data_IF_740506528281
#
_entry.id   IF_740506528281
#
_cell.length_a   1.000
_cell.length_b   1.000
_cell.length_c   1.000
_cell.angle_alpha   90.00
_cell.angle_beta   90.00
_cell.angle_gamma   90.00
#
_symmetry.space_group_name_H-M   'P 1'
#
loop_
_entity.id
_entity.type
_entity.pdbx_description
1 polymer ?
#
# COMPACT_ATOMS: atom_id res chain seq x y z
N UNK A 1 -53.04 -9.75 -50.04
CA UNK A 1 -53.77 -10.26 -49.08
C UNK A 1 -53.27 -11.86 -48.43
N UNK A 2 -53.80 -11.67 -47.18
CA UNK A 2 -55.16 -11.61 -45.98
C UNK A 2 -54.08 -11.92 -44.64
N UNK A 3 -53.71 -10.88 -44.11
CA UNK A 3 -54.33 -10.41 -42.28
C UNK A 3 -54.19 -11.59 -41.56
N UNK A 4 -53.42 -10.76 -40.02
CA UNK A 4 -53.50 -10.31 -38.90
C UNK A 4 -54.07 -11.80 -37.87
N UNK A 5 -54.19 -12.19 -36.57
CA UNK A 5 -54.65 -11.83 -35.42
C UNK A 5 -53.36 -11.82 -34.46
N UNK A 6 -52.97 -11.34 -33.06
CA UNK A 6 -53.51 -10.58 -32.21
C UNK A 6 -54.87 -11.27 -31.36
N UNK A 7 -54.35 -11.80 -30.02
CA UNK A 7 -54.91 -11.93 -28.59
C UNK A 7 -54.10 -11.23 -27.34
N UNK A 8 -54.08 -10.69 -26.65
CA UNK A 8 -54.97 -10.59 -25.36
C UNK A 8 -54.16 -11.51 -24.41
N UNK A 9 -53.47 -11.40 -23.19
CA UNK A 9 -53.71 -10.35 -22.17
C UNK A 9 -54.63 -11.09 -20.87
N UNK A 10 -54.01 -11.08 -19.81
CA UNK A 10 -54.38 -11.58 -18.20
C UNK A 10 -53.10 -11.31 -17.50
N UNK A 11 -52.98 -10.50 -16.60
CA UNK A 11 -53.48 -9.58 -15.69
C UNK A 11 -53.78 -10.46 -14.48
N UNK A 12 -52.79 -10.97 -13.88
CA UNK A 12 -53.21 -10.90 -12.02
C UNK A 12 -52.63 -10.26 -10.89
N UNK A 13 -53.57 -9.70 -10.43
CA UNK A 13 -52.86 -8.59 -9.24
C UNK A 13 -52.54 -9.31 -7.89
N UNK A 14 -51.28 -8.46 -6.96
CA UNK A 14 -51.71 -8.67 -5.75
C UNK A 14 -51.40 -9.63 -4.84
N UNK A 15 -50.65 -8.85 -4.02
CA UNK A 15 -50.11 -8.84 -2.17
C UNK A 15 -49.33 -8.74 -1.64
N UNK A 16 -49.15 -7.48 -0.81
CA UNK A 16 -48.65 -6.96 -0.34
C UNK A 16 -48.18 -7.84 0.81
N UNK A 17 -47.49 -7.90 2.20
CA UNK A 17 -47.17 -8.64 3.31
C UNK A 17 -46.43 -7.42 3.73
N UNK A 18 -46.66 -7.08 4.93
CA UNK A 18 -46.43 -6.09 5.86
C UNK A 18 -45.65 -6.99 6.53
N UNK A 19 -44.38 -6.57 7.22
CA UNK A 19 -43.41 -7.36 8.47
C UNK A 19 -43.36 -6.06 9.42
N UNK A 20 -43.56 -6.01 10.59
CA UNK A 20 -43.38 -4.96 11.81
C UNK A 20 -41.94 -4.98 11.78
N UNK A 21 -42.19 -3.88 12.00
CA UNK A 21 -40.59 -3.32 13.17
C UNK A 21 -40.60 -3.72 14.30
N UNK A 22 -40.26 -4.60 15.27
CA UNK A 22 -40.17 -4.31 16.46
C UNK A 22 -38.14 -4.29 16.90
N UNK A 23 -37.92 -3.54 17.16
CA UNK A 23 -36.92 -2.77 18.23
C UNK A 23 -36.66 -4.10 19.35
N UNK A 24 -35.62 -4.97 19.89
CA UNK A 24 -35.13 -5.04 21.39
C UNK A 24 -33.56 -5.11 21.04
N UNK A 25 -33.34 -4.71 22.09
CA UNK A 25 -32.04 -3.83 22.66
C UNK A 25 -30.68 -4.68 22.28
N UNK A 26 -29.52 -4.04 22.42
CA UNK A 26 -28.00 -4.66 22.14
C UNK A 26 -27.73 -4.73 23.35
N UNK A 27 -27.33 -6.08 23.73
CA UNK A 27 -26.47 -6.28 24.85
C UNK A 27 -25.49 -6.49 24.32
N UNK A 28 -24.13 -6.05 24.93
CA UNK A 28 -22.50 -5.79 24.68
C UNK A 28 -22.32 -7.39 24.94
N UNK A 29 -21.97 -8.05 23.91
CA UNK A 29 -21.00 -9.59 24.58
C UNK A 29 -19.61 -9.12 24.33
N UNK A 30 -18.78 -8.92 25.04
CA UNK A 30 -17.22 -8.77 24.99
C UNK A 30 -16.58 -10.09 24.48
N UNK A 31 -16.35 -10.88 23.08
CA UNK A 31 -15.53 -11.95 23.27
C UNK A 31 -13.92 -11.43 22.85
N UNK A 32 -13.24 -12.38 22.98
CA UNK A 32 -11.61 -12.39 23.11
C UNK A 32 -10.71 -11.95 21.42
N UNK A 33 -9.82 -11.71 21.63
CA UNK A 33 -8.83 -11.03 20.59
C UNK A 33 -8.52 -13.05 20.12
N UNK A 34 -8.88 -12.86 18.50
CA UNK A 34 -7.38 -14.32 17.97
C UNK A 34 -6.21 -13.69 17.67
N UNK A 35 -5.15 -14.48 17.39
CA UNK A 35 -3.82 -14.65 17.84
C UNK A 35 -3.48 -14.25 16.27
N UNK A 36 -2.18 -12.99 15.49
CA UNK A 36 -1.94 -13.34 14.16
C UNK A 36 -2.23 -14.34 13.47
N UNK A 37 -2.77 -13.44 12.01
CA UNK A 37 -3.82 -14.37 11.03
C UNK A 37 -2.55 -13.60 9.75
N UNK A 38 -1.82 -14.68 9.21
CA UNK A 38 -1.04 -14.63 7.64
C UNK A 38 -2.08 -14.97 6.48
N UNK A 39 -2.53 -13.68 5.75
CA UNK A 39 -3.41 -13.23 4.84
C UNK A 39 -2.64 -13.76 3.55
N UNK A 40 -2.64 -14.98 3.06
CA UNK A 40 -3.57 -14.78 1.17
C UNK A 40 -4.04 -16.13 1.24
N UNK A 41 -5.32 -15.87 1.14
CA UNK A 41 -6.27 -17.17 0.95
C UNK A 41 -6.25 -17.00 -0.46
N UNK A 42 -5.36 -18.00 -1.08
CA UNK A 42 -6.17 -18.43 -2.63
C UNK A 42 -6.86 -19.80 -2.55
N UNK A 43 -8.30 -19.26 -3.39
CA UNK A 43 -9.39 -20.65 -2.78
C UNK A 43 -9.17 -21.94 -2.89
N UNK A 44 -9.63 -22.61 -1.74
CA UNK A 44 -9.64 -23.87 -1.82
C UNK A 44 -10.15 -24.53 -2.92
N UNK A 45 -9.42 -25.52 -4.03
CA UNK A 45 -9.87 -26.34 -4.70
C UNK A 45 -8.95 -28.08 -4.61
N UNK A 46 -10.26 -28.44 -4.84
CA UNK A 46 -10.10 -30.35 -4.08
C UNK A 46 -9.10 -30.70 -3.74
N UNK A 47 -9.12 -31.15 -2.97
CA UNK A 47 -7.78 -32.57 -2.39
C UNK A 47 -7.61 -33.54 -4.05
N UNK A 48 -6.23 -33.55 -4.30
CA UNK A 48 -5.49 -33.95 -4.72
C UNK A 48 -4.25 -34.37 -4.21
N UNK A 49 -3.87 -36.01 -3.64
CA UNK A 49 -3.19 -36.06 -3.14
C UNK A 49 -1.76 -35.53 -3.95
N UNK A 50 -0.75 -34.90 -3.47
CA UNK A 50 0.32 -34.39 -4.48
C UNK A 50 1.21 -35.56 -5.18
N UNK A 51 1.83 -35.23 -6.02
CA UNK A 51 2.50 -36.02 -7.37
C UNK A 51 3.66 -36.14 -6.79
N UNK A 52 4.33 -37.56 -6.86
CA UNK A 52 6.05 -37.93 -6.39
C UNK A 52 7.07 -36.38 -6.82
N UNK A 53 6.46 -35.73 -7.91
CA UNK A 53 7.44 -34.45 -8.13
C UNK A 53 6.57 -33.62 -7.24
N UNK A 54 5.69 -33.05 -7.16
CA UNK A 54 5.18 -31.80 -6.31
C UNK A 54 5.54 -31.93 -4.81
N UNK A 55 5.67 -33.07 -4.28
CA UNK A 55 6.48 -33.39 -2.95
C UNK A 55 8.17 -33.19 -2.94
N UNK A 56 8.81 -33.13 -3.95
CA UNK A 56 10.08 -32.93 -3.95
C UNK A 56 10.15 -31.67 -4.29
N UNK A 57 9.65 -31.01 -4.85
CA UNK A 57 9.57 -29.83 -4.92
C UNK A 57 9.21 -28.99 -3.67
N UNK A 58 8.37 -29.40 -2.55
CA UNK A 58 7.85 -29.49 -1.62
C UNK A 58 8.86 -29.08 -0.19
N UNK A 59 9.54 -30.23 -0.63
CA UNK A 59 11.38 -30.77 -0.32
C UNK A 59 12.35 -29.22 -0.34
N UNK A 60 12.63 -28.84 -1.62
CA UNK A 60 13.53 -28.61 -1.93
C UNK A 60 13.49 -26.67 -1.37
N UNK A 61 11.67 -26.70 -1.41
CA UNK A 61 11.10 -25.01 -0.85
C UNK A 61 11.47 -25.29 0.31
N UNK A 62 11.54 -26.28 1.12
CA UNK A 62 11.34 -27.08 2.98
C UNK A 62 13.10 -26.61 3.33
N UNK A 63 13.79 -27.09 2.64
CA UNK A 63 15.54 -26.71 2.54
C UNK A 63 16.01 -25.25 2.06
N UNK A 64 15.21 -24.58 1.40
CA UNK A 64 15.30 -23.33 1.04
C UNK A 64 15.13 -22.21 2.40
N UNK A 65 14.34 -22.35 2.86
CA UNK A 65 13.58 -22.11 4.28
C UNK A 65 14.07 -22.03 5.39
N UNK A 66 14.68 -23.89 5.60
CA UNK A 66 15.64 -24.20 6.39
C UNK A 66 17.05 -23.49 6.53
N UNK A 67 17.62 -23.01 5.41
CA UNK A 67 18.52 -22.41 5.44
C UNK A 67 18.34 -20.91 5.35
N UNK A 68 17.28 -20.45 5.34
CA UNK A 68 16.87 -19.00 5.63
C UNK A 68 16.90 -18.76 6.65
N UNK A 69 16.20 -19.81 7.54
CA UNK A 69 15.76 -19.76 8.91
C UNK A 69 17.35 -19.49 9.59
N UNK A 70 18.49 -20.26 9.38
CA UNK A 70 19.90 -20.37 9.94
C UNK A 70 20.55 -18.91 9.60
N UNK A 71 19.91 -18.15 8.08
CA UNK A 71 20.75 -16.90 7.81
C UNK A 71 20.25 -15.85 9.22
N UNK A 72 18.94 -15.71 9.45
CA UNK A 72 18.20 -14.91 10.39
C UNK A 72 18.78 -15.14 11.79
N UNK A 73 19.10 -16.02 12.05
CA UNK A 73 20.17 -16.54 13.50
C UNK A 73 21.35 -15.77 13.74
N UNK A 74 21.92 -16.14 12.40
CA UNK A 74 23.11 -15.02 11.98
C UNK A 74 23.21 -14.00 12.06
N UNK A 75 22.35 -13.30 11.86
CA UNK A 75 22.15 -11.40 12.03
C UNK A 75 21.33 -11.05 13.18
N UNK A 76 20.74 -11.69 13.83
CA UNK A 76 20.14 -11.58 14.93
C UNK A 76 21.08 -10.83 16.15
N UNK A 77 22.34 -11.11 16.05
CA UNK A 77 23.56 -10.36 17.55
C UNK A 77 23.50 -9.00 16.38
N UNK A 78 23.50 -8.95 15.53
CA UNK A 78 23.83 -7.37 14.87
C UNK A 78 22.81 -6.97 15.04
N UNK A 79 21.83 -6.95 14.94
CA UNK A 79 20.29 -6.25 15.18
C UNK A 79 20.53 -6.33 16.80
N UNK A 80 21.00 -7.15 17.30
CA UNK A 80 21.31 -6.73 19.04
C UNK A 80 22.34 -5.97 19.25
N UNK A 81 23.66 -4.85 18.64
CA UNK A 81 23.95 -4.33 18.55
C UNK A 81 24.14 -3.07 18.63
N UNK A 82 22.56 -2.57 17.47
CA UNK A 82 22.53 -2.00 17.39
C UNK A 82 21.26 -0.74 18.73
N UNK A 83 21.23 -1.72 19.73
CA UNK A 83 20.27 -0.90 20.46
C UNK A 83 19.07 -0.18 20.35
N UNK A 84 17.87 0.39 21.44
CA UNK A 84 16.89 0.36 20.73
C UNK A 84 16.70 1.90 20.80
N UNK A 85 18.05 2.79 20.45
CA UNK A 85 17.84 4.31 20.42
C UNK A 85 18.40 4.55 19.16
N UNK A 86 17.65 4.06 18.18
CA UNK A 86 18.18 4.11 16.84
C UNK A 86 17.56 5.75 15.90
N UNK A 87 18.71 6.67 16.68
CA UNK A 87 17.84 8.17 15.76
C UNK A 87 18.61 7.87 14.82
N UNK A 88 19.48 7.08 13.83
CA UNK A 88 20.07 6.73 12.58
C UNK A 88 19.57 5.49 12.27
N UNK A 89 18.64 5.61 10.98
CA UNK A 89 18.18 4.25 10.17
C UNK A 89 19.81 4.51 9.12
N UNK A 90 20.14 5.12 8.90
CA UNK A 90 21.60 4.86 8.02
C UNK A 90 22.59 4.03 8.74
N UNK A 91 22.84 3.78 9.91
CA UNK A 91 23.78 2.79 10.32
C UNK A 91 23.06 1.37 9.98
N UNK A 92 21.76 1.58 10.14
CA UNK A 92 21.14 -0.23 10.01
C UNK A 92 20.86 -0.53 8.74
N UNK A 93 21.05 0.13 8.08
CA UNK A 93 20.91 0.04 6.65
C UNK A 93 22.19 -0.59 6.14
N UNK A 94 23.55 -0.43 6.39
CA UNK A 94 24.29 -0.78 6.18
C UNK A 94 24.23 -2.94 6.58
N UNK A 95 23.63 -3.27 7.30
CA UNK A 95 23.36 -4.74 7.77
C UNK A 95 22.83 -5.52 6.65
N UNK A 96 22.42 -4.77 5.80
CA UNK A 96 21.72 -5.27 4.11
C UNK A 96 23.04 -5.48 3.48
N UNK A 97 24.00 -4.95 3.21
CA UNK A 97 25.37 -5.41 2.77
C UNK A 97 25.80 -7.09 3.38
N UNK A 98 25.80 -7.42 4.62
CA UNK A 98 25.70 -8.53 5.23
C UNK A 98 24.87 -9.59 5.16
N UNK A 99 23.82 -9.06 4.63
CA UNK A 99 22.32 -9.79 4.49
C UNK A 99 22.76 -10.34 2.92
N UNK A 100 23.69 -9.61 2.20
CA UNK A 100 23.62 -10.08 0.93
C UNK A 100 24.19 -11.16 0.46
N UNK A 101 25.93 -10.90 1.38
CA UNK A 101 26.65 -11.96 1.36
C UNK A 101 26.20 -12.85 1.61
N UNK A 102 25.85 -13.48 2.43
CA UNK A 102 25.23 -14.63 3.36
C UNK A 102 24.52 -15.46 1.49
N UNK A 103 23.30 -14.21 1.60
CA UNK A 103 22.36 -14.84 0.36
C UNK A 103 23.36 -15.18 -1.20
N UNK A 104 24.57 -14.45 -1.24
CA UNK A 104 25.44 -15.04 -2.45
C UNK A 104 25.70 -16.56 -2.07
N UNK A 105 25.67 -17.03 -1.22
CA UNK A 105 26.84 -18.42 -0.94
C UNK A 105 25.68 -19.40 -0.66
N UNK A 106 24.37 -19.09 -1.42
CA UNK A 106 23.33 -20.21 -1.25
C UNK A 106 22.80 -20.65 -2.63
N UNK A 107 23.48 -20.13 -3.79
CA UNK A 107 23.22 -20.85 -4.98
C UNK A 107 23.23 -21.64 -5.96
N UNK A 108 24.35 -22.75 -5.03
CA UNK A 108 24.76 -23.98 -6.25
C UNK A 108 23.64 -25.07 -6.45
N UNK A 109 22.62 -25.20 -6.92
CA UNK A 109 21.91 -26.38 -7.02
C UNK A 109 20.66 -26.09 -7.93
N UNK A 110 21.01 -26.49 -9.86
CA UNK A 110 20.32 -27.38 -10.13
C UNK A 110 18.81 -27.01 -11.01
N UNK A 111 18.29 -26.89 -11.48
CA UNK A 111 17.39 -27.35 -12.92
C UNK A 111 16.16 -27.25 -12.99
N UNK A 112 16.02 -26.38 -12.20
CA UNK A 112 14.29 -25.18 -12.63
C UNK A 112 14.62 -23.53 -13.01
N UNK A 113 15.44 -23.16 -13.48
CA UNK A 113 16.03 -21.87 -13.22
C UNK A 113 15.13 -20.79 -13.35
N UNK A 114 14.18 -20.75 -14.15
CA UNK A 114 12.91 -19.49 -13.82
C UNK A 114 11.96 -19.79 -12.90
N UNK A 115 11.69 -20.91 -12.12
CA UNK A 115 11.00 -21.13 -10.81
C UNK A 115 11.74 -20.76 -10.10
N UNK A 116 12.94 -21.05 -9.69
CA UNK A 116 14.05 -21.37 -8.61
C UNK A 116 14.14 -19.53 -8.63
N UNK A 117 14.59 -19.01 -10.04
CA UNK A 117 14.86 -16.92 -9.61
C UNK A 117 13.49 -16.61 -9.50
N UNK A 118 12.15 -16.90 -9.59
CA UNK A 118 10.89 -16.21 -9.04
C UNK A 118 11.07 -16.93 -7.03
N UNK A 119 11.48 -17.77 -6.79
CA UNK A 119 11.03 -18.39 -5.49
C UNK A 119 12.13 -17.49 -5.53
N UNK A 120 13.51 -17.31 -5.64
CA UNK A 120 14.76 -16.66 -5.33
C UNK A 120 14.57 -15.51 -4.81
N UNK A 121 14.27 -14.68 -5.98
CA UNK A 121 13.83 -13.34 -5.64
C UNK A 121 12.38 -12.77 -4.86
N UNK A 122 11.24 -14.12 -4.59
CA UNK A 122 10.30 -14.24 -3.49
C UNK A 122 10.40 -14.21 -2.14
N UNK A 123 11.57 -14.95 -1.55
CA UNK A 123 12.25 -15.18 -0.40
C UNK A 123 13.15 -13.99 -0.13
N UNK A 124 14.15 -13.25 -1.09
CA UNK A 124 14.71 -12.16 -1.11
C UNK A 124 14.24 -11.21 -0.69
N UNK A 125 13.26 -10.88 -0.97
CA UNK A 125 12.22 -9.43 -0.79
C UNK A 125 11.47 -9.91 0.80
N UNK A 126 10.81 -11.21 0.44
CA UNK A 126 10.36 -11.48 2.26
C UNK A 126 11.48 -11.07 3.21
N UNK A 127 12.63 -11.83 3.18
CA UNK A 127 13.58 -12.02 4.38
C UNK A 127 14.09 -10.40 4.18
N UNK A 128 14.25 -9.93 2.78
CA UNK A 128 14.70 -8.54 3.76
C UNK A 128 14.42 -7.48 4.61
N UNK A 129 12.54 -7.63 3.67
CA UNK A 129 11.22 -6.87 4.24
C UNK A 129 11.34 -7.16 5.81
N UNK A 130 11.48 -8.57 6.07
CA UNK A 130 11.29 -8.94 7.39
C UNK A 130 12.66 -8.79 8.21
N UNK A 131 13.53 -8.79 7.66
CA UNK A 131 14.92 -8.72 8.70
C UNK A 131 15.06 -6.93 9.05
N UNK A 132 14.37 -6.44 8.07
CA UNK A 132 14.88 -4.80 8.00
C UNK A 132 13.65 -4.57 9.23
N UNK A 133 12.32 -5.06 9.45
CA UNK A 133 11.03 -4.80 10.42
C UNK A 133 11.52 -5.53 11.41
N UNK A 134 12.63 -6.22 11.53
CA UNK A 134 12.67 -6.87 12.82
C UNK A 134 13.84 -6.30 13.87
N UNK A 135 14.93 -5.50 13.02
CA UNK A 135 15.86 -4.57 13.27
C UNK A 135 15.18 -3.64 13.74
N UNK A 136 13.61 -2.79 12.87
CA UNK A 136 13.51 -1.48 13.00
C UNK A 136 11.94 -1.77 13.77
N UNK A 137 11.65 -2.01 14.91
CA UNK A 137 10.18 -2.04 15.49
C UNK A 137 9.73 -0.73 15.15
N UNK A 138 8.38 -0.62 14.76
CA UNK A 138 8.03 0.74 14.27
C UNK A 138 8.47 1.80 13.14
N UNK A 139 9.15 0.66 12.33
CA UNK A 139 9.08 1.29 10.79
C UNK A 139 8.29 0.33 10.42
N UNK A 140 7.80 0.89 8.72
CA UNK A 140 6.75 0.46 7.80
C UNK A 140 8.09 -0.01 6.78
N UNK A 141 8.28 -1.15 6.31
CA UNK A 141 9.30 -1.56 5.22
C UNK A 141 8.93 -1.94 3.89
N UNK A 142 8.82 -1.60 2.89
CA UNK A 142 8.71 -2.60 1.86
C UNK A 142 10.02 -2.59 0.58
N UNK A 143 10.22 -3.66 0.48
CA UNK A 143 11.47 -4.54 -1.05
C UNK A 143 10.58 -4.41 -2.06
N UNK A 144 10.82 -3.38 -3.29
CA UNK A 144 10.39 -3.89 -4.16
C UNK A 144 11.60 -3.55 -5.40
N UNK A 145 10.76 -4.49 -6.96
CA UNK A 145 11.88 -4.19 -8.00
C UNK A 145 11.46 -3.53 -8.95
N UNK A 146 9.70 -3.81 -9.36
CA UNK A 146 9.35 -2.96 -10.22
C UNK A 146 9.45 -1.37 -10.01
N UNK A 147 8.61 -0.33 -11.01
CA UNK A 147 8.80 0.60 -10.82
C UNK A 147 7.61 0.86 -9.66
N UNK A 148 7.86 1.75 -9.03
CA UNK A 148 7.22 2.53 -8.05
C UNK A 148 6.96 4.17 -8.23
N UNK A 149 6.18 4.65 -6.78
CA UNK A 149 6.49 6.03 -6.29
C UNK A 149 6.45 5.86 -4.41
N UNK A 150 6.95 6.37 -4.42
CA UNK A 150 7.07 6.91 -2.92
C UNK A 150 6.57 8.18 -2.60
N UNK A 151 5.67 8.53 -1.57
CA UNK A 151 5.35 10.14 -1.24
C UNK A 151 5.50 9.76 0.62
N UNK A 152 6.57 9.74 1.10
CA UNK A 152 7.18 9.41 2.51
C UNK A 152 7.05 10.69 3.04
N UNK A 153 6.11 10.79 4.22
CA UNK A 153 5.81 12.08 5.16
C UNK A 153 7.64 12.53 5.99
N UNK A 154 8.17 13.76 6.16
CA UNK A 154 9.00 14.13 7.12
C UNK A 154 10.21 14.16 6.04
N UNK A 155 11.54 13.93 6.34
CA UNK A 155 12.78 13.85 6.11
C UNK A 155 13.49 12.58 5.35
N UNK A 156 14.23 12.27 4.57
CA UNK A 156 15.02 11.22 4.66
C UNK A 156 16.10 11.15 5.37
N UNK A 157 16.30 10.00 6.28
CA UNK A 157 17.28 10.00 7.56
C UNK A 157 16.05 9.42 8.19
N UNK A 158 15.89 10.83 9.07
CA UNK A 158 14.90 10.97 10.36
C UNK A 158 13.89 10.18 10.30
N UNK A 159 12.52 10.25 9.45
CA UNK A 159 11.21 10.09 8.96
C UNK A 159 11.43 8.87 7.80
N UNK A 160 12.31 8.49 6.66
CA UNK A 160 12.11 7.96 5.93
C UNK A 160 13.45 7.51 5.43
N UNK A 161 13.70 6.11 5.04
CA UNK A 161 15.16 5.98 4.49
C UNK A 161 15.18 5.18 3.07
N UNK A 162 15.68 5.09 2.36
CA UNK A 162 15.94 4.21 1.02
C UNK A 162 17.44 3.97 0.59
N UNK A 163 17.47 2.83 0.42
CA UNK A 163 18.03 1.98 0.31
C UNK A 163 18.19 0.66 -1.28
N UNK A 164 19.37 0.56 -2.40
CA UNK A 164 19.39 0.08 -3.31
C UNK A 164 20.15 -1.39 -2.81
N UNK A 165 19.46 -2.43 -3.51
CA UNK A 165 20.23 -3.88 -3.19
C UNK A 165 19.93 -4.96 -4.61
N UNK A 166 20.92 -5.54 -4.86
CA UNK A 166 20.87 -6.17 -6.11
C UNK A 166 21.08 -7.82 -5.19
N UNK A 167 20.57 -9.06 -6.08
CA UNK A 167 21.35 -10.67 -6.20
C UNK A 167 21.39 -10.62 -7.66
N UNK A 168 22.37 -11.62 -7.83
CA UNK A 168 22.74 -12.15 -8.53
C UNK A 168 22.12 -13.46 -9.44
N UNK A 169 21.03 -12.97 -10.62
CA UNK A 169 20.58 -14.46 -10.81
C UNK A 169 21.15 -15.43 -11.63
N UNK A 170 21.21 -16.29 -11.97
CA UNK A 170 21.73 -17.89 -13.56
C UNK A 170 20.99 -17.34 -15.28
N UNK A 171 20.08 -16.65 -14.69
CA UNK A 171 19.14 -16.03 -16.06
C UNK A 171 19.07 -14.82 -16.07
N UNK A 172 18.73 -14.13 -15.01
CA UNK A 172 17.87 -12.76 -15.04
C UNK A 172 18.86 -11.88 -14.45
N UNK A 173 20.28 -12.42 -14.87
CA UNK A 173 21.82 -11.85 -14.10
C UNK A 173 21.49 -10.93 -12.92
N UNK A 174 22.08 -9.39 -12.82
CA UNK A 174 21.98 -8.97 -11.68
C UNK A 174 20.55 -7.85 -11.50
N UNK A 175 19.55 -8.69 -10.59
CA UNK A 175 18.63 -7.86 -10.33
C UNK A 175 18.00 -6.71 -9.22
N UNK A 176 18.08 -5.47 -9.35
CA UNK A 176 17.85 -4.09 -8.68
C UNK A 176 16.74 -4.43 -7.65
N UNK A 177 16.75 -4.22 -6.53
CA UNK A 177 15.57 -3.85 -5.62
C UNK A 177 15.76 -3.06 -5.12
N UNK A 178 14.97 -2.20 -4.48
CA UNK A 178 15.12 -0.83 -3.61
C UNK A 178 14.52 -1.27 -2.63
N UNK A 179 14.59 -0.91 -1.21
CA UNK A 179 14.10 -1.49 0.01
C UNK A 179 14.17 -0.06 0.92
N UNK A 180 13.08 0.47 1.04
CA UNK A 180 12.33 1.12 1.64
C UNK A 180 11.85 1.02 3.33
N UNK A 181 12.05 2.17 3.91
CA UNK A 181 12.54 2.19 5.13
C UNK A 181 10.74 3.49 5.80
N UNK A 182 10.14 3.56 6.10
CA UNK A 182 9.28 4.45 6.46
C UNK A 182 8.83 4.63 7.80
N UNK A 183 8.88 6.16 8.77
CA UNK A 183 7.34 5.59 9.23
C UNK A 183 5.73 6.19 9.22
N UNK A 184 5.99 6.76 8.13
CA UNK A 184 4.48 7.05 7.15
C UNK A 184 4.39 7.36 6.01
N UNK A 185 3.60 7.49 5.10
CA UNK A 185 3.20 8.02 4.04
C UNK A 185 2.39 7.04 3.11
N UNK A 186 2.68 7.19 1.40
CA UNK A 186 2.64 6.17 0.36
C UNK A 186 3.04 5.62 -0.03
N UNK A 187 3.25 4.50 -0.25
CA UNK A 187 4.18 3.91 -1.96
C UNK A 187 3.09 3.24 -2.74
N UNK A 188 3.31 3.20 -4.12
CA UNK A 188 2.31 2.84 -5.01
C UNK A 188 3.26 2.29 -5.41
N UNK A 189 2.84 0.61 -6.50
CA UNK A 189 3.59 -0.13 -7.37
C UNK A 189 2.59 0.15 -7.97
N UNK A 190 3.79 0.34 -9.52
CA UNK A 190 3.67 0.33 -10.70
C UNK A 190 3.83 -0.71 -11.85
N UNK A 191 3.77 -1.84 -11.69
CA UNK A 191 4.28 -2.77 -11.91
C UNK A 191 2.95 -4.30 -11.60
N UNK A 192 3.80 -5.32 -12.49
CA UNK A 192 3.24 -6.58 -11.27
C UNK A 192 3.61 -7.01 -9.91
N UNK A 193 2.59 -7.10 -9.29
CA UNK A 193 2.80 -7.77 -8.11
C UNK A 193 3.12 -9.25 -7.63
N UNK A 194 3.14 -9.67 -6.24
CA UNK A 194 3.88 -10.83 -6.10
C UNK A 194 4.90 -10.77 -5.59
N UNK A 195 5.55 -11.79 -4.50
CA UNK A 195 6.32 -11.71 -3.74
C UNK A 195 7.72 -11.82 -4.49
N UNK A 196 7.80 -12.06 -5.62
CA UNK A 196 9.15 -12.04 -6.64
C UNK A 196 9.48 -10.31 -6.67
N UNK A 197 8.49 -10.00 -6.85
CA UNK A 197 8.53 -8.48 -7.20
C UNK A 197 8.81 -7.47 -6.27
N UNK A 198 8.09 -7.45 -5.14
CA UNK A 198 7.73 -7.03 -3.98
C UNK A 198 7.50 -8.30 -2.38
N UNK A 199 8.09 -7.47 -1.28
CA UNK A 199 7.27 -7.43 -0.34
C UNK A 199 7.04 -6.62 0.89
N UNK A 200 5.93 -6.50 1.60
CA UNK A 200 5.86 -5.10 2.56
C UNK A 200 5.52 -6.20 3.72
N UNK A 201 5.74 -5.78 5.29
CA UNK A 201 5.72 -6.19 6.55
C UNK A 201 3.75 -5.57 7.10
N UNK A 202 2.95 -7.08 6.67
CA UNK A 202 1.83 -6.33 7.43
C UNK A 202 1.91 -6.31 8.93
N UNK A 203 1.20 -5.26 9.41
CA UNK A 203 1.28 -4.56 10.56
C UNK A 203 -0.15 -3.93 10.63
N UNK A 204 -0.34 -3.47 12.08
CA UNK A 204 -1.49 -2.55 12.28
C UNK A 204 -1.81 -1.07 11.61
N UNK A 205 -0.27 -1.00 11.34
CA UNK A 205 0.47 0.34 10.87
C UNK A 205 0.32 0.49 8.55
N UNK A 206 0.30 -0.51 8.33
CA UNK A 206 0.19 -0.47 7.39
C UNK A 206 -1.62 -0.91 6.32
N UNK A 207 -1.96 0.02 5.82
CA UNK A 207 -3.17 -0.41 4.92
C UNK A 207 -2.74 -0.77 3.76
N UNK A 208 -3.39 -1.58 3.57
CA UNK A 208 -2.96 -2.20 1.64
C UNK A 208 -4.61 -1.89 1.15
N UNK A 209 -4.31 -1.39 0.01
CA UNK A 209 -5.97 -0.39 -0.96
C UNK A 209 -5.42 -1.20 -2.37
N UNK A 210 -6.16 -0.37 -3.25
CA UNK A 210 -6.22 -0.98 -4.47
C UNK A 210 -6.67 -1.68 -5.09
N UNK A 211 -6.03 -2.18 -6.63
CA UNK A 211 -5.99 -3.42 -7.10
C UNK A 211 -5.05 -4.27 -6.61
N UNK A 212 -5.36 -5.36 -6.11
CA UNK A 212 -3.89 -6.34 -5.94
C UNK A 212 -2.87 -5.64 -4.68
N UNK A 213 -3.77 -4.70 -3.84
CA UNK A 213 -2.40 -3.74 -3.12
C UNK A 213 -1.66 -3.23 -3.53
N UNK A 214 -1.87 -2.42 -4.52
CA UNK A 214 -1.03 -1.78 -5.57
C UNK A 214 -0.38 -0.57 -4.59
N UNK A 215 -1.44 -0.13 -3.50
CA UNK A 215 -1.22 1.03 -3.21
C UNK A 215 -0.81 0.85 -1.72
N UNK A 216 0.54 1.14 -0.67
CA UNK A 216 0.10 0.98 0.69
C UNK A 216 0.37 2.08 1.38
N UNK A 217 -0.60 2.01 2.84
CA UNK A 217 -0.54 3.66 3.21
C UNK A 217 -0.11 3.16 4.25
N UNK A 218 1.21 3.65 4.93
CA UNK A 218 2.11 3.74 5.75
C UNK A 218 1.66 4.83 6.75
N UNK A 219 0.81 3.89 7.90
CA UNK A 219 0.72 5.46 9.04
C UNK A 219 1.31 5.05 10.48
N UNK A 220 1.87 5.94 10.75
CA UNK A 220 2.31 6.18 12.40
C UNK A 220 1.89 5.31 13.32
N UNK A 221 2.52 4.65 14.00
CA UNK A 221 2.10 3.68 15.30
C UNK A 221 1.95 5.13 16.70
N UNK A 222 0.26 5.28 16.84
CA UNK A 222 0.65 6.20 18.24
C UNK A 222 1.15 5.75 19.27
N UNK A 223 2.18 4.76 19.57
CA UNK A 223 2.46 4.21 20.87
C UNK A 223 4.24 4.14 19.88
N UNK A 224 4.47 4.69 19.01
CA UNK A 224 5.96 4.54 18.67
C UNK A 224 6.48 6.24 17.86
N UNK A 225 6.10 7.54 18.61
CA UNK A 225 6.42 8.72 17.85
C UNK A 225 5.06 9.68 17.69
N UNK A 226 5.51 10.54 17.79
CA UNK A 226 4.67 12.09 17.56
C UNK A 226 5.07 12.20 15.61
N UNK A 227 4.39 12.86 15.47
CA UNK A 227 4.22 13.37 13.48
C UNK A 227 6.32 13.51 13.50
N UNK A 228 6.40 13.07 12.30
CA UNK A 228 7.92 13.56 12.29
C UNK A 228 7.80 15.43 12.52
N UNK A 229 9.05 16.15 13.33
CA UNK A 229 8.85 16.88 13.99
C UNK A 229 9.94 18.11 13.01
N UNK A 230 9.95 17.50 11.73
CA UNK A 230 10.43 19.07 10.91
C UNK A 230 9.22 19.89 10.85
N UNK A 231 10.08 21.15 10.56
CA UNK A 231 8.90 22.36 10.35
C UNK A 231 8.68 22.22 9.31
N UNK A 232 7.73 22.62 8.71
CA UNK A 232 6.94 23.05 7.17
C UNK A 232 7.64 24.34 6.70
N UNK A 233 8.12 24.14 5.52
CA UNK A 233 8.83 25.39 5.04
C UNK A 233 7.94 26.69 4.62
N UNK A 234 8.09 27.55 5.02
CA UNK A 234 6.64 28.47 5.06
C UNK A 234 6.90 29.04 3.21
N UNK A 235 5.41 28.80 2.95
CA UNK A 235 5.26 29.53 1.21
C UNK A 235 4.27 29.16 0.84
N UNK A 236 4.55 28.31 -1.15
CA UNK A 236 3.10 28.11 -1.02
C UNK A 236 3.43 26.45 -1.50
N UNK A 237 1.95 25.94 -0.47
CA UNK A 237 2.13 24.61 -0.26
C UNK A 237 1.59 23.63 -1.95
N UNK A 238 2.99 22.67 -2.08
CA UNK A 238 2.02 21.87 -3.21
C UNK A 238 0.99 21.01 -2.71
N UNK A 239 0.01 20.51 -3.45
CA UNK A 239 -1.01 19.35 -3.26
C UNK A 239 -1.29 18.60 -4.22
N UNK A 240 -1.09 17.32 -4.40
CA UNK A 240 -1.45 16.57 -5.30
C UNK A 240 -2.36 15.64 -5.38
N UNK A 241 -2.92 15.17 -6.14
CA UNK A 241 -4.59 14.71 -5.72
C UNK A 241 -4.68 13.56 -7.04
N UNK A 242 -4.40 12.16 -6.71
CA UNK A 242 -5.61 11.16 -7.79
C UNK A 242 -6.69 11.13 -7.11
N UNK A 243 -7.60 11.22 -8.11
CA UNK A 243 -8.96 10.89 -8.04
C UNK A 243 -9.06 9.50 -8.67
N UNK A 244 -10.08 8.60 -8.02
CA UNK A 244 -10.22 7.49 -9.01
C UNK A 244 -11.54 7.18 -8.74
N UNK A 245 -12.24 6.59 -10.37
CA UNK A 245 -13.74 6.93 -10.64
C UNK A 245 -14.39 5.70 -10.09
N UNK A 246 -15.52 5.79 -9.68
CA UNK A 246 -16.63 5.22 -8.86
C UNK A 246 -16.34 3.81 -9.78
N UNK A 247 -16.88 2.96 -9.59
CA UNK A 247 -16.81 1.33 -9.91
C UNK A 247 -16.32 1.07 -11.10
N UNK A 248 -14.90 1.48 -10.74
CA UNK A 248 -13.67 1.10 -11.77
C UNK A 248 -13.26 -0.11 -11.25
N UNK A 249 -13.51 -1.54 -12.08
CA UNK A 249 -13.18 -2.58 -11.45
C UNK A 249 -11.49 -2.80 -10.66
N UNK A 250 -11.00 -2.66 -11.53
CA UNK A 250 -9.63 -3.13 -11.21
C UNK A 250 -8.65 -1.68 -10.57
N UNK A 251 -9.72 -0.76 -10.54
CA UNK A 251 -8.77 0.56 -9.66
C UNK A 251 -9.61 1.08 -8.61
N UNK A 252 -11.06 1.37 -8.38
CA UNK A 252 -11.70 1.77 -7.26
C UNK A 252 -13.35 0.92 -7.25
N UNK A 253 -13.57 -0.44 -6.82
CA UNK A 253 -14.31 -0.92 -7.32
C UNK A 253 -15.82 -0.48 -6.26
N UNK A 254 -15.02 0.39 -5.55
CA UNK A 254 -16.30 1.09 -4.98
C UNK A 254 -17.66 2.23 -5.53
N UNK A 255 -18.48 2.50 -4.84
CA UNK A 255 -19.79 3.10 -5.68
C UNK A 255 -19.22 4.64 -5.72
N UNK A 256 -18.25 5.41 -5.10
CA UNK A 256 -18.21 6.81 -4.65
C UNK A 256 -16.15 6.68 -5.37
N UNK A 257 -16.04 8.05 -5.36
CA UNK A 257 -14.69 8.38 -5.54
C UNK A 257 -14.12 7.86 -4.63
N UNK A 258 -12.07 7.65 -4.74
CA UNK A 258 -11.86 7.72 -3.39
C UNK A 258 -10.25 8.50 -4.29
N UNK A 259 -9.59 9.36 -2.87
CA UNK A 259 -9.22 10.21 -3.22
C UNK A 259 -7.46 9.57 -2.40
N UNK A 260 -6.42 9.95 -3.60
CA UNK A 260 -5.11 9.67 -2.84
C UNK A 260 -5.04 11.08 -2.80
N UNK A 261 -4.47 11.98 -1.85
CA UNK A 261 -3.80 12.94 -1.56
C UNK A 261 -2.33 13.39 -0.72
N UNK A 262 -1.74 13.86 -1.26
CA UNK A 262 -0.32 14.38 -1.01
C UNK A 262 -0.36 15.78 -0.65
N UNK A 263 0.01 16.19 0.02
CA UNK A 263 0.59 17.76 0.72
C UNK A 263 2.00 17.76 0.71
N UNK A 264 2.15 18.76 0.13
CA UNK A 264 4.14 18.75 0.36
C UNK A 264 4.14 20.65 0.78
N UNK A 265 5.35 20.71 1.59
CA UNK A 265 5.39 22.33 1.85
C UNK A 265 6.44 23.19 0.58
N UNK A 266 6.69 24.26 0.74
CA UNK A 266 7.22 25.12 -0.11
C UNK A 266 8.82 24.10 -0.86
N UNK A 267 9.57 23.17 -0.05
CA UNK A 267 10.44 22.46 -0.82
C UNK A 267 10.21 21.61 -0.71
N UNK A 268 9.04 21.07 -1.33
CA UNK A 268 8.53 19.85 -2.22
C UNK A 268 8.81 18.28 -1.03
N UNK A 269 9.03 18.66 0.31
CA UNK A 269 8.93 17.95 1.41
C UNK A 269 7.16 17.46 1.65
N UNK A 270 7.10 16.16 1.73
CA UNK A 270 5.37 15.58 2.18
C UNK A 270 5.30 16.22 3.59
N UNK A 271 3.83 16.57 4.02
CA UNK A 271 3.96 17.50 4.96
C UNK A 271 2.86 16.56 5.72
N UNK A 272 1.87 16.04 4.58
CA UNK A 272 0.77 15.38 5.60
C UNK A 272 0.10 14.78 3.83
N UNK A 273 -0.58 13.41 4.44
CA UNK A 273 -1.83 12.36 3.08
C UNK A 273 -2.90 12.00 3.30
N UNK A 274 -3.63 11.60 2.53
CA UNK A 274 -4.52 10.82 2.94
C UNK A 274 -4.62 9.51 1.74
N UNK A 275 -4.02 8.80 1.83
CA UNK A 275 -3.95 7.20 0.87
C UNK A 275 -5.56 6.75 -0.05
N UNK A 276 -6.53 7.18 1.16
CA UNK A 276 -7.73 6.21 0.86
C UNK A 276 -8.86 6.67 1.03
N UNK A 277 -9.34 8.51 0.93
CA UNK A 277 -10.31 9.28 1.25
C UNK A 277 -11.31 8.96 0.36
N UNK A 278 -12.47 8.52 0.91
CA UNK A 278 -14.03 8.25 0.86
C UNK A 278 -14.41 9.33 0.93
N UNK A 279 -14.61 9.96 -0.88
CA UNK A 279 -15.34 11.02 -1.21
C UNK A 279 -16.85 11.22 -1.13
N UNK A 280 -17.30 10.30 -0.81
CA UNK A 280 -19.14 10.07 -0.41
C UNK A 280 -19.15 11.09 0.06
N UNK A 281 -18.10 11.54 1.12
CA UNK A 281 -17.57 12.53 2.41
C UNK A 281 -16.82 13.57 2.09
N UNK A 282 -16.65 14.72 3.14
CA UNK A 282 -15.41 15.37 3.27
C UNK A 282 -14.30 14.59 3.39
N UNK A 283 -13.43 14.72 2.73
CA UNK A 283 -12.19 13.64 2.77
C UNK A 283 -11.24 14.71 3.53
N UNK A 284 -10.92 14.72 5.10
CA UNK A 284 -9.73 15.56 5.85
C UNK A 284 -8.42 15.43 5.58
N UNK A 285 -7.33 15.95 5.16
CA UNK A 285 -6.04 15.58 5.69
C UNK A 285 -5.07 15.89 6.60
N UNK A 286 -4.83 15.23 7.69
CA UNK A 286 -4.09 16.00 8.79
C UNK A 286 -2.64 15.92 8.23
N UNK A 287 -2.17 17.03 8.64
CA UNK A 287 -0.69 17.39 8.01
C UNK A 287 -0.21 18.15 9.26
N UNK A 288 0.92 18.41 9.17
CA UNK A 288 1.98 18.78 10.29
C UNK A 288 1.80 20.78 9.65
N UNK A 289 0.74 20.94 8.66
CA UNK A 289 0.53 22.46 8.52
C UNK A 289 -1.02 22.59 9.47
N UNK A 290 -0.83 24.16 9.60
CA UNK A 290 -1.70 24.40 11.18
C UNK A 290 -3.45 24.45 10.76
N UNK A 291 -3.68 23.87 9.28
CA UNK A 291 -5.27 23.79 9.24
C UNK A 291 -5.48 22.69 8.36
N UNK A 292 -6.36 21.81 8.96
CA UNK A 292 -6.99 20.63 7.83
C UNK A 292 -7.10 21.39 6.64
N UNK A 293 -6.69 20.23 5.32
CA UNK A 293 -7.04 20.07 4.21
C UNK A 293 -8.23 19.73 3.80
N UNK A 294 -9.43 20.44 3.51
CA UNK A 294 -10.52 19.86 3.35
C UNK A 294 -10.61 19.45 1.73
N UNK A 295 -11.29 18.47 1.50
CA UNK A 295 -11.98 18.29 -0.36
C UNK A 295 -13.11 17.53 -0.16
N UNK A 296 -14.36 18.41 -1.42
CA UNK A 296 -14.83 17.36 -1.27
C UNK A 296 -15.66 17.46 -2.75
N UNK A 297 -15.70 16.04 -3.06
CA UNK A 297 -16.30 15.79 -4.52
C UNK A 297 -17.44 16.09 -4.68
N UNK A 298 -17.96 16.44 -6.21
CA UNK A 298 -19.47 16.54 -6.70
C UNK A 298 -19.55 14.99 -7.11
N UNK A 299 -20.79 14.94 -7.91
CA UNK A 299 -21.68 13.77 -8.12
C UNK A 299 -21.48 13.07 -9.55
N UNK A 300 -20.92 14.01 -10.20
CA UNK A 300 -20.50 13.72 -11.58
C UNK A 300 -18.89 13.69 -11.86
N UNK A 301 -18.28 12.60 -12.88
CA UNK A 301 -16.73 12.76 -13.28
C UNK A 301 -16.72 13.93 -14.20
N UNK A 302 -17.12 14.98 -14.21
CA UNK A 302 -17.36 16.55 -14.68
C UNK A 302 -16.98 17.30 -13.32
N UNK A 303 -17.77 16.93 -12.38
CA UNK A 303 -17.65 17.62 -11.15
C UNK A 303 -16.39 18.72 -10.92
N UNK A 304 -15.74 19.94 -10.80
CA UNK A 304 -15.16 20.09 -9.91
C UNK A 304 -14.57 19.26 -8.27
N UNK A 305 -13.66 19.16 -7.72
CA UNK A 305 -12.98 19.06 -6.76
C UNK A 305 -13.19 20.37 -5.68
N UNK A 306 -13.89 20.24 -5.05
CA UNK A 306 -14.27 21.83 -3.99
C UNK A 306 -12.67 21.43 -2.88
N UNK A 307 -12.40 22.71 -2.37
CA UNK A 307 -11.00 22.63 -1.41
C UNK A 307 -11.27 23.68 -0.45
N UNK A 308 -10.84 23.21 0.93
CA UNK A 308 -10.79 23.85 2.22
C UNK A 308 -9.31 24.01 2.20
N UNK A 309 -8.73 25.47 3.05
CA UNK A 309 -7.66 25.47 3.96
C UNK A 309 -7.98 27.05 4.55
N UNK A 310 -8.05 26.96 5.96
CA UNK A 310 -7.33 28.17 6.55
C UNK A 310 -8.36 28.66 5.70
N UNK A 311 -9.68 28.58 5.91
CA UNK A 311 -10.68 29.57 6.05
C UNK A 311 -10.72 29.69 4.22
N UNK A 312 -10.34 29.93 3.35
CA UNK A 312 -9.92 29.95 1.56
C UNK A 312 -10.65 28.47 0.82
N UNK A 313 -11.35 29.04 -0.20
CA UNK A 313 -12.03 28.07 -0.64
C UNK A 313 -12.20 28.27 -2.02
N UNK A 314 -11.79 27.39 -2.91
CA UNK A 314 -11.60 27.31 -4.28
C UNK A 314 -11.84 25.68 -5.24
N UNK A 315 -12.05 25.51 -6.11
CA UNK A 315 -12.30 24.12 -7.06
C UNK A 315 -11.07 23.57 -8.08
N UNK A 316 -10.94 22.53 -8.45
CA UNK A 316 -10.25 22.07 -9.49
C UNK A 316 -10.24 22.88 -10.78
N UNK A 317 -11.71 23.85 -11.15
CA UNK A 317 -11.70 24.61 -11.78
C UNK A 317 -10.95 25.79 -11.72
N UNK A 318 -10.36 26.53 -10.71
CA UNK A 318 -10.07 27.95 -10.82
C UNK A 318 -9.02 27.98 -11.35
N UNK A 319 -8.84 28.91 -12.39
CA UNK A 319 -7.59 29.09 -13.41
C UNK A 319 -6.42 29.67 -12.61
N UNK A 320 -5.03 29.24 -12.95
CA UNK A 320 -4.22 29.44 -12.32
C UNK A 320 -3.97 28.96 -11.31
N UNK A 321 -4.87 28.29 -10.30
CA UNK A 321 -4.30 27.62 -9.11
C UNK A 321 -4.36 26.03 -9.72
N UNK A 322 -5.52 25.34 -10.20
CA UNK A 322 -5.00 23.89 -10.22
C UNK A 322 -4.88 23.72 -12.09
N UNK A 323 -4.18 22.27 -11.90
CA UNK A 323 -3.74 21.94 -13.25
C UNK A 323 -4.25 20.54 -13.13
N UNK A 324 -5.21 20.15 -14.36
CA UNK A 324 -6.07 18.84 -14.13
C UNK A 324 -5.93 18.17 -15.08
N UNK A 325 -5.62 16.92 -15.20
CA UNK A 325 -5.45 15.82 -15.46
C UNK A 325 -6.72 15.11 -16.32
N UNK A 326 -7.01 14.97 -17.36
CA UNK A 326 -7.58 13.68 -17.92
C UNK A 326 -8.51 12.55 -17.24
N UNK A 327 -9.01 11.85 -17.02
CA UNK A 327 -9.10 10.80 -16.61
C UNK A 327 -8.54 9.80 -17.76
N UNK A 328 -7.40 8.63 -17.18
CA UNK A 328 -6.70 7.57 -17.98
C UNK A 328 -7.12 6.36 -17.10
N UNK A 329 -7.14 5.43 -17.88
CA UNK A 329 -7.71 3.95 -16.88
C UNK A 329 -7.99 3.95 -15.56
N UNK A 330 -9.15 5.13 -15.79
CA UNK A 330 -10.03 5.02 -14.20
C UNK A 330 -9.37 5.64 -13.04
N UNK A 331 -8.65 6.36 -13.51
CA UNK A 331 -7.83 7.70 -12.65
C UNK A 331 -7.44 9.08 -13.05
N UNK A 332 -7.62 10.14 -12.36
CA UNK A 332 -7.13 11.72 -13.45
C UNK A 332 -5.96 12.19 -12.31
N UNK A 333 -5.30 12.65 -12.23
CA UNK A 333 -4.47 13.59 -11.59
C UNK A 333 -4.38 14.92 -11.41
N UNK A 334 -4.40 15.64 -10.43
CA UNK A 334 -4.37 17.03 -9.72
C UNK A 334 -3.13 17.49 -9.31
N UNK A 335 -3.08 18.70 -10.06
CA UNK A 335 -1.84 19.82 -9.26
C UNK A 335 -2.01 20.55 -8.60
N UNK A 336 -2.20 21.65 -7.45
CA UNK A 336 -2.18 22.75 -7.11
C UNK A 336 -1.44 23.20 -6.45
N UNK A 337 -1.50 24.25 -6.01
CA UNK A 337 -0.85 25.33 -5.21
C UNK A 337 -1.78 25.91 -3.82
N UNK A 338 -1.67 25.18 -2.95
CA UNK A 338 -1.86 26.53 -1.56
C UNK A 338 -0.76 27.54 -0.86
N UNK A 339 -1.68 27.92 0.06
CA UNK A 339 -0.64 29.14 0.40
C UNK A 339 -0.88 28.84 2.23
N UNK A 340 0.72 28.31 2.58
CA UNK A 340 0.67 28.51 4.26
C UNK A 340 1.39 29.60 4.67
N UNK A 341 0.59 30.89 5.63
CA UNK A 341 0.88 31.91 5.63
C UNK A 341 1.81 31.97 6.86
#
# INVERSE_FOLDING_TARGET
MFKTRKVCLMLISMAASICVVSGHPIAAHSQPIPTKTRNSELGASDTLSPTRTQRRDLEDAGDVMQTVSSVIDKIQPVADALGPEGEAVGEALEVISTFLDILGQLFEAIGEEQRQEAATRGAFTQNVTDATLKAHPGWNVVTVHPKHTVNFQGSQGPDWEHNTTSIELPLSGNVGFDVYAARAGIFELNGDGGYMNWAWAAGSNVQAVGYQNHRLIFRMEISSGAPPKNEPASGNCGVHITQYQKNEKEVNPVNHYTLNVILKDANGMVVGFNGNGDASTTVSVTSQLPYVFEITAGNLDNDPLSFAYGGDKWDSSTKGRCSVGKYDSGSRQMDFVCFVA
#
